data_IF_075400117930
#
_entry.id   IF_075400117930
#
_cell.length_a   1.000
_cell.length_b   1.000
_cell.length_c   1.000
_cell.angle_alpha   90.00
_cell.angle_beta   90.00
_cell.angle_gamma   90.00
#
_symmetry.space_group_name_H-M   'P 1'
#
loop_
_entity.id
_entity.type
_entity.pdbx_description
1 polymer ?
#
# COMPACT_ATOMS: atom_id res chain seq x y z
N UNK A 1 7.20 -32.37 -3.39
CA UNK A 1 6.57 -31.82 -1.87
C UNK A 1 5.80 -30.82 -3.04
N UNK A 2 4.65 -30.61 -3.11
CA UNK A 2 3.69 -29.58 -2.81
C UNK A 2 4.22 -28.08 -2.63
N UNK A 3 4.20 -27.04 -3.12
CA UNK A 3 4.30 -25.48 -2.46
C UNK A 3 3.20 -25.24 -2.40
N UNK A 4 3.57 -24.59 -0.97
CA UNK A 4 2.22 -24.14 -0.68
C UNK A 4 1.92 -22.32 -1.40
N UNK A 5 0.59 -21.71 -2.08
CA UNK A 5 0.65 -20.30 -2.34
C UNK A 5 1.73 -19.73 -1.15
N UNK A 6 1.81 -18.33 -1.33
CA UNK A 6 2.80 -17.62 -0.44
C UNK A 6 1.63 -17.47 0.50
N UNK A 7 2.20 -17.06 1.67
CA UNK A 7 1.64 -16.54 3.27
C UNK A 7 2.34 -15.25 3.91
N UNK A 8 0.74 -14.67 3.32
CA UNK A 8 1.52 -13.33 3.81
C UNK A 8 1.78 -12.97 5.11
N UNK A 9 2.63 -12.52 5.00
CA UNK A 9 3.42 -12.05 6.88
C UNK A 9 2.98 -10.60 7.21
N UNK A 10 2.50 -10.05 6.44
CA UNK A 10 2.48 -8.86 6.86
C UNK A 10 0.16 -8.92 6.98
N UNK A 11 0.27 -8.20 8.37
CA UNK A 11 -1.40 -8.73 8.64
C UNK A 11 -1.82 -7.59 7.44
N UNK A 12 -3.76 -7.98 7.40
CA UNK A 12 -4.14 -7.75 6.66
C UNK A 12 -5.24 -6.25 7.96
N UNK A 13 -5.40 -5.61 6.25
CA UNK A 13 -5.90 -4.35 7.15
C UNK A 13 -5.07 -3.16 7.59
N UNK A 14 -5.20 -2.05 7.95
CA UNK A 14 -4.58 -0.93 8.14
C UNK A 14 -2.98 -1.13 8.24
N UNK A 15 -2.47 -0.39 7.21
CA UNK A 15 -0.68 -0.15 6.96
C UNK A 15 -0.54 1.25 7.60
N UNK A 16 -1.06 1.95 7.93
CA UNK A 16 -1.22 3.21 9.17
C UNK A 16 -1.68 4.20 8.14
N UNK A 17 -1.34 5.69 8.67
CA UNK A 17 -1.97 6.76 8.24
C UNK A 17 -0.88 7.48 7.97
N UNK A 18 -0.69 8.21 6.77
CA UNK A 18 0.12 9.13 5.76
C UNK A 18 -0.27 10.24 5.53
N UNK A 19 0.07 11.06 5.61
CA UNK A 19 0.03 12.84 5.69
C UNK A 19 -0.25 12.69 3.62
N UNK A 20 -1.48 13.63 3.88
CA UNK A 20 -1.49 13.94 2.22
C UNK A 20 -0.30 14.47 1.87
N UNK A 21 0.07 14.37 0.29
CA UNK A 21 1.40 15.15 0.08
C UNK A 21 2.65 14.10 0.53
N UNK A 22 2.56 13.56 1.38
CA UNK A 22 3.87 12.57 1.43
C UNK A 22 4.42 12.34 0.37
N UNK A 23 5.93 12.15 0.32
CA UNK A 23 6.52 11.42 -0.35
C UNK A 23 7.77 11.04 0.37
N UNK A 24 7.55 10.12 -0.26
CA UNK A 24 8.66 8.46 0.06
C UNK A 24 8.26 7.08 0.55
N UNK A 25 8.89 6.27 1.55
CA UNK A 25 8.43 4.72 1.73
C UNK A 25 6.88 5.15 2.78
N UNK A 26 6.07 4.53 1.85
CA UNK A 26 4.86 4.76 2.71
C UNK A 26 4.49 3.31 3.62
N UNK A 27 4.69 2.07 3.38
CA UNK A 27 4.81 1.20 4.01
C UNK A 27 5.43 -0.18 3.29
N UNK A 28 5.93 -1.49 3.65
CA UNK A 28 6.62 -2.12 2.71
C UNK A 28 5.65 -3.59 3.65
N UNK A 29 5.61 -4.31 2.69
CA UNK A 29 4.21 -5.53 2.82
C UNK A 29 4.99 -6.80 2.46
N UNK A 30 4.80 -8.01 2.97
CA UNK A 30 5.85 -9.23 2.93
C UNK A 30 4.97 -10.67 2.81
N UNK A 31 5.76 -10.99 2.47
CA UNK A 31 5.01 -12.86 2.08
C UNK A 31 6.05 -14.04 2.06
N UNK A 32 5.61 -15.09 2.65
CA UNK A 32 6.59 -16.10 2.74
C UNK A 32 6.51 -16.89 1.48
N UNK A 33 7.41 -17.51 1.14
CA UNK A 33 7.39 -18.40 -0.40
C UNK A 33 8.19 -18.20 -1.14
N UNK A 34 8.60 -18.74 -2.08
CA UNK A 34 9.41 -19.11 -2.85
C UNK A 34 9.46 -18.35 -4.17
N UNK A 35 10.28 -16.87 -4.02
CA UNK A 35 10.63 -15.93 -5.08
C UNK A 35 9.12 -15.31 -5.10
N UNK A 36 8.51 -14.92 -3.98
CA UNK A 36 7.78 -13.73 -4.04
C UNK A 36 7.40 -12.68 -4.86
N UNK A 37 6.58 -12.32 -5.88
CA UNK A 37 6.15 -11.09 -6.21
C UNK A 37 5.04 -10.39 -6.14
N UNK A 38 5.06 -9.22 -6.14
CA UNK A 38 4.02 -8.75 -5.57
C UNK A 38 3.46 -7.80 -6.51
N UNK A 39 1.71 -7.75 -6.87
CA UNK A 39 0.78 -6.81 -7.66
C UNK A 39 -0.18 -6.72 -7.09
N UNK A 40 -0.73 -5.02 -7.45
CA UNK A 40 -2.73 -4.68 -7.02
C UNK A 40 -3.51 -5.38 -8.14
N UNK A 41 -4.52 -5.98 -7.17
CA UNK A 41 -5.34 -6.60 -8.11
C UNK A 41 -6.67 -5.51 -8.31
N UNK A 42 -6.90 -4.66 -8.15
CA UNK A 42 -7.63 -3.72 -7.72
C UNK A 42 -6.76 -2.11 -8.29
N UNK A 43 -7.20 -0.95 -8.39
CA UNK A 43 -6.32 0.06 -9.52
C UNK A 43 -7.08 1.17 -7.98
N UNK A 44 -6.92 1.25 -6.81
CA UNK A 44 -6.41 2.34 -5.85
C UNK A 44 -5.19 2.54 -5.41
N UNK A 45 -4.32 1.75 -4.73
CA UNK A 45 -3.00 1.93 -4.18
C UNK A 45 -2.33 2.74 -5.17
N UNK A 46 -2.09 2.16 -6.85
CA UNK A 46 -1.17 2.69 -7.93
C UNK A 46 -2.05 3.86 -8.54
N UNK A 47 -2.92 4.19 -8.53
CA UNK A 47 -3.76 4.61 -9.32
C UNK A 47 -3.67 6.24 -8.54
N UNK A 48 -3.28 7.23 -9.88
CA UNK A 48 -2.53 8.14 -9.78
C UNK A 48 -3.56 9.39 -9.35
N UNK A 49 -5.19 8.85 -9.23
CA UNK A 49 -6.36 10.01 -8.98
C UNK A 49 -7.15 9.19 -7.50
N UNK A 50 -5.99 8.37 -6.69
CA UNK A 50 -6.55 7.63 -5.77
C UNK A 50 -5.41 7.82 -5.24
N UNK A 51 -4.69 6.75 -4.02
CA UNK A 51 -3.76 6.62 -3.03
C UNK A 51 -2.06 7.31 -3.97
N UNK A 52 -1.91 6.83 -5.27
CA UNK A 52 -0.92 7.63 -5.98
C UNK A 52 0.26 6.87 -5.35
N UNK A 53 0.92 5.55 -5.43
CA UNK A 53 1.69 5.00 -5.09
C UNK A 53 2.29 4.21 -5.98
N UNK A 54 3.37 3.14 -5.24
CA UNK A 54 4.00 2.93 -5.98
C UNK A 54 4.36 1.76 -5.40
N UNK A 55 4.26 0.26 -6.28
CA UNK A 55 4.57 -0.86 -5.05
C UNK A 55 5.60 -1.54 -6.44
N UNK A 56 6.75 -1.92 -5.21
CA UNK A 56 7.89 -2.58 -5.87
C UNK A 56 7.81 -4.62 -5.88
N UNK A 57 7.61 -4.69 -6.89
CA UNK A 57 7.05 -5.83 -7.12
C UNK A 57 7.81 -7.31 -6.46
N UNK A 58 8.74 -6.88 -6.81
CA UNK A 58 9.91 -7.50 -6.17
C UNK A 58 10.19 -7.55 -4.10
N UNK A 59 10.60 -6.26 -3.97
CA UNK A 59 10.54 -6.34 -2.21
C UNK A 59 9.01 -5.63 -1.59
N UNK A 60 8.39 -5.76 -2.24
CA UNK A 60 6.88 -5.00 -1.53
C UNK A 60 7.11 -3.46 -1.04
N UNK A 61 8.45 -2.80 -1.61
CA UNK A 61 7.65 -1.38 -0.63
C UNK A 61 7.06 -0.63 -1.27
N UNK A 62 6.33 -0.37 -0.87
CA UNK A 62 5.45 0.91 -0.89
C UNK A 62 5.92 2.61 -1.17
N UNK A 63 5.93 2.95 -2.40
CA UNK A 63 6.38 4.29 -2.06
C UNK A 63 5.52 5.25 -2.58
N UNK A 64 5.77 6.90 -2.69
CA UNK A 64 4.80 7.75 -3.24
C UNK A 64 5.64 8.79 -3.36
N UNK A 65 5.40 9.71 -4.20
CA UNK A 65 5.72 11.16 -4.57
C UNK A 65 4.58 12.16 -4.19
N UNK A 66 3.16 11.74 -3.91
CA UNK A 66 2.64 12.54 -3.31
C UNK A 66 1.57 12.03 -3.01
N UNK A 67 1.48 11.43 -1.95
CA UNK A 67 0.43 10.43 -1.42
C UNK A 67 -1.12 11.19 -1.20
N UNK A 68 -1.91 10.61 -2.09
CA UNK A 68 -3.45 10.94 -2.39
C UNK A 68 -3.35 11.64 -3.81
N UNK A 69 -2.40 11.81 -3.94
CA UNK A 69 -2.78 12.59 -5.48
C UNK A 69 -2.85 14.35 -5.10
N UNK A 70 -2.62 14.89 -4.12
CA UNK A 70 -2.84 16.18 -3.24
C UNK A 70 -4.03 16.70 -3.42
N UNK A 71 -5.12 15.27 -3.15
CA UNK A 71 -6.26 15.70 -2.50
C UNK A 71 -6.26 16.35 -1.04
N UNK A 72 -7.02 17.12 -1.00
CA UNK A 72 -7.17 17.92 0.49
C UNK A 72 -8.46 17.11 1.08
N UNK A 73 -8.66 16.26 0.94
CA UNK A 73 -9.49 15.57 1.81
C UNK A 73 -8.87 14.11 2.47
N UNK A 74 -8.87 14.10 3.67
CA UNK A 74 -8.75 12.78 4.18
C UNK A 74 -9.65 11.50 3.93
N UNK A 75 -8.73 10.49 3.14
CA UNK A 75 -9.48 9.76 2.68
C UNK A 75 -9.11 8.08 3.14
N UNK A 76 -9.87 7.46 3.16
CA UNK A 76 -9.36 5.74 3.31
C UNK A 76 -9.21 5.31 2.28
N UNK A 77 -8.17 4.37 1.56
CA UNK A 77 -8.00 3.99 0.48
C UNK A 77 -7.76 2.37 0.97
N UNK A 78 -8.53 1.86 0.27
CA UNK A 78 -8.87 -0.07 0.59
C UNK A 78 -8.17 -0.26 -1.28
N UNK A 79 -7.45 -1.85 -0.60
CA UNK A 79 -6.98 -2.02 -2.01
C UNK A 79 -6.35 -3.35 -1.52
N UNK A 80 -6.21 -4.20 -2.77
CA UNK A 80 -6.06 -5.71 -2.60
C UNK A 80 -4.75 -6.16 -3.52
N UNK A 81 -3.56 -6.71 -2.81
CA UNK A 81 -1.98 -7.07 -3.15
C UNK A 81 -2.55 -8.25 -3.36
N UNK A 82 -1.94 -8.67 -4.45
CA UNK A 82 -1.35 -10.62 -4.74
C UNK A 82 0.00 -10.71 -4.65
N UNK A 83 0.40 -11.21 -3.86
CA UNK A 83 1.36 -12.73 -3.73
C UNK A 83 1.26 -13.69 -4.71
N UNK A 84 2.57 -13.83 -5.30
CA UNK A 84 2.54 -14.80 -6.42
C UNK A 84 4.17 -15.63 -6.43
N UNK A 85 4.21 -16.36 -6.54
CA UNK A 85 5.01 -17.36 -6.49
C UNK A 85 5.68 -18.01 -7.31
N UNK A 86 6.99 -18.43 -7.49
CA UNK A 86 7.45 -18.91 -8.68
C UNK A 86 7.00 -20.38 -9.47
N UNK A 87 5.76 -20.59 -8.53
CA UNK A 87 4.92 -21.96 -9.09
C UNK A 87 3.52 -21.35 -9.73
N UNK A 88 3.50 -19.74 -9.91
CA UNK A 88 2.46 -19.35 -10.13
C UNK A 88 1.34 -19.40 -8.86
N UNK A 89 1.53 -19.95 -8.14
CA UNK A 89 0.16 -20.17 -6.90
C UNK A 89 0.42 -18.43 -5.93
N UNK A 90 -1.08 -18.45 -6.21
CA UNK A 90 -0.96 -16.39 -5.61
C UNK A 90 -1.96 -16.59 -4.29
N UNK A 91 -1.82 -15.68 -3.52
CA UNK A 91 -2.32 -15.44 -1.86
C UNK A 91 -2.84 -13.84 -2.05
N UNK A 92 -4.17 -13.68 -2.18
CA UNK A 92 -4.56 -12.05 -2.23
C UNK A 92 -4.75 -11.43 -0.57
N UNK A 93 -4.62 -10.51 -0.20
CA UNK A 93 -5.03 -9.71 1.50
C UNK A 93 -5.32 -8.18 1.00
N UNK A 94 -6.40 -8.11 1.53
CA UNK A 94 -7.09 -6.88 1.37
C UNK A 94 -5.99 -5.72 2.87
N UNK A 95 -5.60 -4.39 1.85
CA UNK A 95 -4.89 -3.58 3.16
C UNK A 95 -5.69 -2.16 2.83
N UNK A 96 -5.35 -1.13 3.62
CA UNK A 96 -5.73 0.18 3.98
C UNK A 96 -4.54 0.92 4.15
N UNK A 97 -4.86 2.20 3.85
CA UNK A 97 -4.25 3.16 3.91
C UNK A 97 -4.80 4.50 4.24
N UNK A 98 -4.70 4.96 4.98
CA UNK A 98 -5.57 6.44 5.47
C UNK A 98 -4.58 7.74 5.27
N UNK A 99 -5.11 8.75 4.48
CA UNK A 99 -4.37 10.45 4.56
C UNK A 99 -5.17 11.10 5.58
N UNK A 100 -4.15 11.75 5.58
CA UNK A 100 -4.36 12.72 6.99
C UNK A 100 -4.33 14.26 6.29
N UNK A 101 -5.11 15.00 6.82
CA UNK A 101 -4.83 16.84 6.32
C UNK A 101 -5.01 17.30 8.03
N UNK A 102 -3.47 17.43 8.11
CA UNK A 102 -3.49 17.99 9.32
C UNK A 102 -4.08 19.79 9.56
N UNK A 103 -3.95 20.04 8.96
CA UNK A 103 -3.89 20.98 9.06
C UNK A 103 -3.08 21.60 9.19
N UNK A 104 -3.08 21.63 9.05
CA UNK A 104 -2.90 22.06 9.05
C UNK A 104 -2.60 22.72 9.53
N UNK A 105 -2.56 22.80 9.18
CA UNK A 105 -2.34 23.16 9.37
C UNK A 105 -1.93 23.87 10.18
N UNK A 106 -1.95 24.06 9.64
CA UNK A 106 -2.01 24.30 9.83
C UNK A 106 -2.29 24.59 11.16
N UNK A 107 -1.23 25.15 10.47
CA UNK A 107 -2.06 25.26 11.15
C UNK A 107 -1.92 25.70 12.43
N UNK A 108 -2.42 26.03 12.15
CA UNK A 108 -2.27 26.28 12.71
C UNK A 108 -2.71 26.33 13.80
N UNK A 109 -2.47 26.03 13.54
CA UNK A 109 -3.18 26.51 14.59
C UNK A 109 -2.71 26.13 15.15
N UNK A 110 -2.53 26.12 14.90
CA UNK A 110 -2.07 25.57 15.44
C UNK A 110 -2.06 25.26 15.99
N UNK A 111 -2.01 25.74 15.62
CA UNK A 111 -2.12 24.98 16.63
C UNK A 111 -1.81 24.82 16.98
#
# INVERSE_FOLDING_TARGET
TVSDAPGWTTSAGSLGTIQGDFSGTVATVAASGDTVTFSETTSVLTNASQANCTLNSSTGVITTTDFGGSSTTATLYTFTLRATDAQGQTADRVFTLQSSFGLVNSGGFGN
#
